data_IF_303204539262
#
_entry.id   IF_303204539262
#
_cell.length_a   1.000
_cell.length_b   1.000
_cell.length_c   1.000
_cell.angle_alpha   90.00
_cell.angle_beta   90.00
_cell.angle_gamma   90.00
#
_symmetry.space_group_name_H-M   'P 1'
#
loop_
_entity.id
_entity.type
_entity.pdbx_description
1 polymer ?
#
# COMPACT_ATOMS: atom_id res chain seq x y z
N UNK A 1 -4.30 -2.41 32.11
CA UNK A 1 -3.45 -1.17 31.03
C UNK A 1 -3.51 -1.75 29.35
N UNK A 2 -4.19 -1.69 28.88
CA UNK A 2 -5.04 -1.92 27.59
C UNK A 2 -3.65 -1.83 26.21
N UNK A 3 -3.50 -3.01 25.68
CA UNK A 3 -2.54 -3.19 24.93
C UNK A 3 -3.03 -2.70 23.81
N UNK A 4 -1.71 -1.94 22.96
CA UNK A 4 -2.22 -1.37 21.33
C UNK A 4 -2.58 -2.34 20.36
N UNK A 5 -2.72 -3.65 21.00
CA UNK A 5 -3.02 -5.13 20.24
C UNK A 5 -4.28 -5.17 19.89
N UNK A 6 -5.12 -4.17 20.66
CA UNK A 6 -6.27 -4.33 20.68
C UNK A 6 -7.22 -3.29 19.23
N UNK A 7 -6.84 -2.57 19.04
CA UNK A 7 -7.08 -1.81 18.08
C UNK A 7 -6.73 -2.19 16.48
N UNK A 8 -6.03 -3.49 16.55
CA UNK A 8 -5.61 -3.94 14.75
C UNK A 8 -6.45 -5.12 14.80
N UNK A 9 -7.67 -4.81 13.67
CA UNK A 9 -8.45 -6.27 13.20
C UNK A 9 -7.58 -7.38 13.09
N UNK A 10 -7.85 -8.30 13.20
CA UNK A 10 -7.52 -9.41 14.34
C UNK A 10 -7.66 -10.42 12.80
N UNK A 11 -8.30 -9.75 12.05
CA UNK A 11 -8.03 -11.04 10.53
C UNK A 11 -7.41 -10.23 9.20
N UNK A 12 -6.69 -9.44 9.56
CA UNK A 12 -5.95 -8.93 8.50
C UNK A 12 -4.37 -9.34 8.82
N UNK A 13 -4.24 -10.74 8.72
CA UNK A 13 -2.92 -11.37 8.23
C UNK A 13 -2.28 -10.58 7.10
N UNK A 14 -1.38 -9.60 6.59
CA UNK A 14 -0.39 -9.60 5.41
C UNK A 14 0.50 -10.95 4.94
N UNK A 15 -0.15 -11.69 4.22
CA UNK A 15 0.92 -11.90 3.19
C UNK A 15 1.95 -10.48 2.40
N UNK A 16 2.82 -9.72 3.52
CA UNK A 16 2.41 -8.05 2.86
C UNK A 16 4.12 -8.12 3.04
N UNK A 17 4.96 -7.90 1.75
CA UNK A 17 6.23 -7.71 1.93
C UNK A 17 5.99 -5.77 2.03
N UNK A 18 5.90 -5.31 2.98
CA UNK A 18 5.76 -4.09 3.14
C UNK A 18 6.74 -3.51 2.02
N UNK A 19 6.47 -2.73 1.13
CA UNK A 19 7.33 -2.37 0.17
C UNK A 19 7.45 -0.39 0.48
N UNK A 20 7.13 0.21 1.01
CA UNK A 20 7.59 1.47 2.27
C UNK A 20 6.77 2.01 3.09
N UNK A 21 7.41 1.78 4.01
CA UNK A 21 6.92 2.95 5.75
C UNK A 21 7.37 4.04 5.44
N UNK A 22 6.78 5.03 5.98
CA UNK A 22 7.07 6.51 6.38
C UNK A 22 6.10 7.15 7.69
N UNK A 23 6.83 7.74 8.46
CA UNK A 23 6.72 8.45 9.80
C UNK A 23 6.70 9.85 9.61
N UNK A 24 5.83 10.66 9.94
CA UNK A 24 5.91 11.76 9.86
C UNK A 24 5.23 12.50 12.02
N UNK A 25 5.94 13.27 12.34
CA UNK A 25 5.53 13.71 13.41
C UNK A 25 5.49 14.97 12.94
N UNK A 26 4.25 15.77 13.06
CA UNK A 26 3.71 17.11 12.91
C UNK A 26 4.32 17.91 14.12
N UNK A 27 4.51 17.85 15.21
CA UNK A 27 4.66 18.44 16.29
C UNK A 27 6.11 18.79 16.19
N UNK A 28 7.37 18.14 15.67
CA UNK A 28 8.70 18.07 15.48
C UNK A 28 8.77 18.79 13.85
N UNK A 29 8.20 18.56 12.75
CA UNK A 29 7.91 18.57 11.63
C UNK A 29 9.56 17.44 11.07
N UNK A 30 9.32 16.32 11.65
CA UNK A 30 10.35 15.00 11.21
C UNK A 30 9.82 14.66 10.47
N UNK A 31 10.28 13.64 9.71
CA UNK A 31 9.89 12.78 8.54
C UNK A 31 11.06 11.68 8.75
N UNK A 32 11.07 10.41 8.79
CA UNK A 32 11.35 9.01 8.58
C UNK A 32 10.86 8.14 7.71
N UNK A 33 11.75 7.39 7.34
CA UNK A 33 11.36 6.52 5.86
C UNK A 33 11.94 5.25 6.08
N UNK A 34 13.01 5.09 7.04
CA UNK A 34 13.30 3.62 7.21
C UNK A 34 13.03 3.08 8.34
N UNK A 35 12.26 1.83 8.27
CA UNK A 35 12.07 1.60 9.68
C UNK A 35 11.08 2.24 10.62
N UNK A 36 10.01 2.95 9.56
CA UNK A 36 8.84 4.15 10.23
C UNK A 36 8.26 3.26 11.14
N UNK A 37 8.15 2.48 11.82
CA UNK A 37 7.19 1.85 12.69
C UNK A 37 7.81 2.01 13.98
N UNK A 38 8.83 1.13 14.35
CA UNK A 38 10.12 1.74 15.14
C UNK A 38 10.40 2.87 15.77
N UNK A 39 10.75 3.74 14.75
CA UNK A 39 10.94 4.78 14.91
C UNK A 39 9.59 5.89 15.87
N UNK A 40 8.40 5.42 14.95
CA UNK A 40 7.07 5.93 15.87
C UNK A 40 7.42 5.61 16.83
N UNK A 41 7.36 4.29 17.11
CA UNK A 41 6.87 3.84 18.89
C UNK A 41 8.08 4.93 19.63
N UNK A 42 9.29 4.67 19.23
CA UNK A 42 10.73 5.61 20.09
C UNK A 42 10.35 6.56 20.39
N UNK A 43 9.69 7.33 19.01
CA UNK A 43 9.50 8.97 18.92
C UNK A 43 8.34 9.17 20.07
N UNK A 44 7.08 8.26 20.11
CA UNK A 44 5.92 8.79 20.72
C UNK A 44 6.21 8.45 22.27
N UNK A 45 7.08 7.50 22.85
CA UNK A 45 7.51 7.28 24.02
C UNK A 45 8.08 8.09 24.81
N UNK A 46 9.45 8.59 23.67
CA UNK A 46 10.15 9.66 24.01
C UNK A 46 9.51 11.25 24.64
N UNK A 47 8.76 11.43 23.39
CA UNK A 47 7.90 12.93 22.82
C UNK A 47 6.56 13.54 23.62
N UNK A 48 6.35 11.95 23.37
CA UNK A 48 4.52 12.32 23.90
C UNK A 48 3.54 12.22 22.36
N UNK A 49 4.43 12.93 21.11
CA UNK A 49 4.20 13.73 20.03
C UNK A 49 3.08 12.69 19.23
N UNK A 50 1.75 12.87 18.68
CA UNK A 50 1.36 11.90 17.70
C UNK A 50 2.09 12.06 16.56
N UNK A 51 2.22 11.08 15.75
CA UNK A 51 3.39 10.70 14.62
C UNK A 51 1.88 9.61 13.66
N UNK A 52 2.21 10.16 12.54
CA UNK A 52 0.90 9.62 11.69
C UNK A 52 1.94 8.71 10.81
N UNK A 53 1.37 7.38 10.48
CA UNK A 53 2.17 6.63 9.64
C UNK A 53 1.49 6.24 8.57
N UNK A 54 2.27 5.67 7.42
CA UNK A 54 1.89 5.98 5.96
C UNK A 54 2.41 4.50 5.85
N UNK A 55 1.76 3.25 5.23
CA UNK A 55 2.45 2.15 4.89
C UNK A 55 1.95 1.78 3.89
N UNK A 56 2.98 1.62 2.47
CA UNK A 56 2.29 1.17 1.41
C UNK A 56 2.74 -0.44 0.84
N UNK A 57 1.75 -1.35 0.63
CA UNK A 57 1.73 -2.35 1.16
C UNK A 57 1.78 -2.81 -0.88
N UNK A 58 2.44 -4.11 -0.84
CA UNK A 58 2.14 -4.27 -2.19
C UNK A 58 1.18 -5.73 -2.03
N UNK A 59 0.04 -5.48 -2.71
CA UNK A 59 -1.03 -6.33 -2.56
C UNK A 59 -1.22 -7.41 -3.34
N UNK A 60 -0.58 -7.86 -4.63
CA UNK A 60 -0.58 -8.68 -5.14
C UNK A 60 -0.46 -10.10 -4.89
N UNK A 61 -1.50 -10.58 -3.68
CA UNK A 61 -1.84 -11.53 -3.40
C UNK A 61 -2.95 -12.45 -4.70
N UNK A 62 -2.63 -13.67 -4.85
CA UNK A 62 -3.60 -14.45 -6.12
C UNK A 62 -4.74 -14.01 -5.94
N UNK A 63 -5.73 -13.33 -4.77
CA UNK A 63 -6.54 -12.90 -4.32
C UNK A 63 -6.57 -11.55 -4.87
N UNK A 64 -5.71 -10.68 -5.57
CA UNK A 64 -6.32 -9.19 -5.77
C UNK A 64 -7.25 -9.25 -6.54
N UNK A 65 -7.91 -10.47 -7.74
CA UNK A 65 -8.29 -10.51 -8.64
C UNK A 65 -9.74 -10.51 -8.26
N UNK A 66 -9.89 -11.49 -7.21
CA UNK A 66 -11.18 -11.84 -6.31
C UNK A 66 -12.13 -10.26 -5.75
N UNK A 67 -11.02 -9.41 -5.44
CA UNK A 67 -11.44 -7.93 -5.45
C UNK A 67 -11.67 -6.98 -6.16
N UNK A 68 -11.73 -7.56 -7.47
CA UNK A 68 -12.37 -6.86 -8.52
C UNK A 68 -13.69 -6.78 -8.79
N UNK A 69 -14.43 -5.96 -9.44
CA UNK A 69 -15.93 -6.13 -10.04
C UNK A 69 -15.69 -7.03 -11.15
N UNK A 70 -16.76 -7.62 -11.06
CA UNK A 70 -17.18 -8.85 -12.21
C UNK A 70 -16.82 -7.74 -13.71
N UNK A 71 -17.55 -6.54 -13.98
CA UNK A 71 -16.93 -5.96 -15.40
C UNK A 71 -15.54 -5.80 -15.41
N UNK A 72 -14.62 -5.87 -14.31
CA UNK A 72 -13.01 -5.31 -14.36
C UNK A 72 -12.38 -7.06 -14.96
N UNK A 73 -13.20 -7.66 -14.20
CA UNK A 73 -12.59 -9.49 -14.20
C UNK A 73 -12.88 -9.33 -15.94
N UNK A 74 -13.97 -9.49 -16.51
CA UNK A 74 -14.37 -9.34 -17.55
C UNK A 74 -13.74 -8.85 -18.68
N UNK A 75 -13.49 -8.00 -18.46
CA UNK A 75 -12.41 -6.93 -19.39
C UNK A 75 -11.35 -7.40 -19.54
N UNK A 76 -10.36 -8.12 -18.12
CA UNK A 76 -9.30 -8.19 -17.96
C UNK A 76 -9.00 -9.98 -19.04
N UNK A 77 -10.48 -10.60 -18.96
CA UNK A 77 -10.20 -12.35 -19.51
C UNK A 77 -10.55 -11.57 -20.99
N UNK A 78 -11.04 -10.89 -21.14
CA UNK A 78 -11.06 -10.03 -22.98
C UNK A 78 -9.72 -9.93 -23.39
N UNK A 79 -8.49 -8.86 -22.52
CA UNK A 79 -7.78 -8.86 -23.05
C UNK A 79 -6.64 -10.14 -22.70
N UNK A 80 -6.54 -10.85 -21.94
CA UNK A 80 -5.80 -12.61 -22.05
C UNK A 80 -6.33 -12.74 -23.19
N UNK A 81 -7.59 -13.14 -23.82
CA UNK A 81 -8.37 -13.27 -25.05
C UNK A 81 -7.55 -12.89 -26.20
N UNK A 82 -7.54 -11.47 -26.15
CA UNK A 82 -6.62 -10.73 -27.00
C UNK A 82 -5.47 -10.57 -26.82
N UNK A 83 -4.48 -10.62 -27.17
CA UNK A 83 -3.12 -10.56 -26.82
C UNK A 83 -2.69 -9.12 -27.46
N UNK A 84 -3.57 -8.90 -29.06
CA UNK A 84 -2.93 -7.46 -29.67
C UNK A 84 -3.91 -6.35 -28.90
N UNK A 85 -4.80 -6.63 -28.04
CA UNK A 85 -5.55 -5.07 -27.24
C UNK A 85 -4.53 -5.29 -25.89
N UNK A 86 -4.15 -6.26 -25.31
CA UNK A 86 -3.66 -6.40 -24.15
C UNK A 86 -2.15 -5.25 -24.97
N UNK A 87 -1.67 -5.73 -25.81
CA UNK A 87 -0.36 -4.85 -26.37
C UNK A 87 -0.65 -3.50 -26.29
N UNK A 88 -1.36 -3.10 -26.83
CA UNK A 88 -2.29 -1.76 -27.43
C UNK A 88 -2.49 -1.04 -26.19
N UNK A 89 -3.12 -1.70 -25.59
CA UNK A 89 -3.42 -1.11 -23.55
C UNK A 89 -2.28 -0.71 -23.38
N UNK A 90 -0.96 -1.75 -23.46
CA UNK A 90 -0.02 -1.86 -22.37
C UNK A 90 0.98 -0.58 -23.61
N UNK A 91 1.27 -0.78 -24.27
CA UNK A 91 1.48 0.63 -24.94
C UNK A 91 1.03 2.19 -24.87
N UNK A 92 0.02 2.00 -24.73
CA UNK A 92 -0.57 3.33 -24.12
C UNK A 92 -0.55 3.77 -22.91
N UNK A 93 -0.37 2.76 -22.21
CA UNK A 93 -0.24 3.52 -20.62
C UNK A 93 1.48 3.33 -20.35
N UNK A 94 2.53 2.64 -21.11
CA UNK A 94 4.05 2.77 -21.36
C UNK A 94 4.13 4.63 -21.73
N UNK A 95 3.21 4.68 -22.43
CA UNK A 95 3.55 6.23 -23.03
C UNK A 95 3.14 7.34 -22.63
N UNK A 96 2.13 6.97 -21.27
CA UNK A 96 1.13 7.85 -20.64
C UNK A 96 2.19 8.74 -19.63
N UNK A 97 3.13 8.02 -18.86
CA UNK A 97 4.20 8.69 -17.99
C UNK A 97 5.10 9.59 -18.27
N UNK A 98 4.91 10.37 -19.59
CA UNK A 98 5.98 11.47 -20.14
C UNK A 98 5.42 12.49 -19.62
N UNK A 99 4.10 12.59 -19.37
CA UNK A 99 3.13 14.16 -19.08
C UNK A 99 2.59 13.52 -17.20
N UNK A 100 3.33 14.02 -16.11
CA UNK A 100 2.80 14.53 -15.01
C UNK A 100 3.87 13.66 -13.90
#
# INVERSE_FOLDING_TARGET
MADASDFLPTSFTPVEEEVFGKAYCKTCDRKHFDDARAWAHQHVRETGHAVELHFGYDVRDEHWMARLPYERLAELEKLVADPQSARALASKLLKGDDEG
#
